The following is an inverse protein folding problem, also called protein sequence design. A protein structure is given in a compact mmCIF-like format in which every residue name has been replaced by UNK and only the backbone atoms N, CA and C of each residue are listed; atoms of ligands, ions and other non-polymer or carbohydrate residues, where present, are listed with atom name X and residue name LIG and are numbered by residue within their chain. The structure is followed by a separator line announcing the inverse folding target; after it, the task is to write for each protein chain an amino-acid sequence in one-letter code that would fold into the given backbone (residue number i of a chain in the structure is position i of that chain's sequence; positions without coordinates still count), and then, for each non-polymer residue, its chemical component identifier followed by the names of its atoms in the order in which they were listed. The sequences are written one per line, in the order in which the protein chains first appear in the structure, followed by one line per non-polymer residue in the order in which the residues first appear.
data_IF_045518859326
#
_entry.id   IF_045518859326
#
_cell.length_a   1.000
_cell.length_b   1.000
_cell.length_c   1.000
_cell.angle_alpha   90.00
_cell.angle_beta   90.00
_cell.angle_gamma   90.00
#
_symmetry.space_group_name_H-M   'P 1'
#
loop_
_entity.id
_entity.type
_entity.pdbx_description
1 polymer ?
#
# COMPACT_ATOMS: atom_id res chain seq x y z
N UNK A 1 -56.74 33.61 54.50
CA UNK A 1 -57.14 32.26 53.66
C UNK A 1 -56.30 31.26 53.62
N UNK A 2 -55.77 30.38 54.25
CA UNK A 2 -56.35 29.12 54.86
C UNK A 2 -56.63 27.97 54.07
N UNK A 3 -55.92 26.89 54.01
CA UNK A 3 -56.00 25.66 53.97
C UNK A 3 -54.65 24.58 53.95
N UNK A 4 -54.34 24.40 55.38
CA UNK A 4 -53.30 22.83 55.70
C UNK A 4 -54.15 21.64 54.56
N UNK A 5 -52.94 21.13 54.18
CA UNK A 5 -53.15 20.09 53.59
C UNK A 5 -52.22 18.91 54.54
N UNK A 6 -53.14 18.36 55.39
CA UNK A 6 -52.37 17.32 56.09
C UNK A 6 -52.62 15.55 55.49
N UNK A 7 -50.41 15.57 54.50
CA UNK A 7 -50.40 14.12 54.19
C UNK A 7 -49.52 13.44 55.35
N UNK A 8 -50.27 12.41 56.02
CA UNK A 8 -49.72 11.07 57.03
C UNK A 8 -48.72 10.39 55.81
N UNK A 9 -47.40 10.43 56.10
CA UNK A 9 -46.89 9.26 55.22
C UNK A 9 -46.26 8.10 56.12
N UNK A 10 -46.96 7.51 56.32
CA UNK A 10 -46.22 5.84 57.61
C UNK A 10 -44.86 5.40 57.41
N UNK A 11 -44.31 5.30 58.61
CA UNK A 11 -43.03 5.01 59.35
C UNK A 11 -42.60 4.01 57.94
N UNK A 12 -41.02 4.47 57.76
CA UNK A 12 -40.77 3.56 56.83
C UNK A 12 -39.62 2.83 58.00
N UNK A 13 -40.00 1.60 57.79
CA UNK A 13 -38.98 0.53 59.16
C UNK A 13 -37.70 0.58 58.62
N UNK A 14 -36.89 0.93 58.96
CA UNK A 14 -35.26 0.55 58.83
C UNK A 14 -35.05 -1.00 58.94
N UNK A 15 -35.16 -1.67 57.89
CA UNK A 15 -34.39 -3.05 57.51
C UNK A 15 -32.81 -2.97 57.94
N UNK A 16 -32.01 -3.40 58.92
CA UNK A 16 -30.86 -3.58 58.94
C UNK A 16 -30.68 -4.42 58.10
N UNK A 17 -29.87 -4.22 56.92
CA UNK A 17 -29.29 -5.15 56.12
C UNK A 17 -28.14 -6.24 56.48
N UNK A 18 -28.24 -7.57 56.28
CA UNK A 18 -27.40 -8.26 56.97
C UNK A 18 -26.02 -8.04 56.81
N UNK A 19 -25.31 -7.82 57.25
CA UNK A 19 -23.37 -7.95 57.46
C UNK A 19 -22.84 -9.19 56.52
N UNK A 20 -23.02 -8.48 55.44
CA UNK A 20 -22.28 -9.88 54.41
C UNK A 20 -21.22 -10.11 55.61
N UNK A 21 -20.35 -11.83 55.36
CA UNK A 21 -19.40 -12.32 55.49
C UNK A 21 -18.26 -11.38 54.86
N UNK A 22 -17.43 -11.09 55.95
CA UNK A 22 -15.79 -10.93 55.20
C UNK A 22 -14.90 -11.70 53.88
N UNK A 23 -15.04 -11.62 52.74
CA UNK A 23 -14.43 -12.36 51.58
C UNK A 23 -13.14 -12.20 51.96
N UNK A 24 -12.48 -12.91 51.34
CA UNK A 24 -11.16 -12.90 51.01
C UNK A 24 -10.63 -11.17 50.23
N UNK A 25 -10.03 -10.54 51.21
CA UNK A 25 -9.92 -9.01 50.84
C UNK A 25 -9.09 -8.94 49.54
N UNK A 26 -9.56 -8.43 48.39
CA UNK A 26 -8.43 -8.94 47.03
C UNK A 26 -7.46 -8.43 47.23
N UNK A 27 -6.05 -8.66 46.88
CA UNK A 27 -4.84 -7.66 46.93
C UNK A 27 -5.15 -6.51 46.50
N UNK A 28 -4.66 -5.88 47.15
CA UNK A 28 -4.73 -4.24 46.68
C UNK A 28 -3.63 -3.82 45.26
N UNK A 29 -3.99 -4.17 44.27
CA UNK A 29 -3.18 -4.00 43.19
C UNK A 29 -2.33 -2.20 42.90
N UNK A 30 -1.39 -2.10 43.74
CA UNK A 30 -0.53 -0.79 43.91
C UNK A 30 0.13 -0.63 42.33
N UNK A 31 -0.63 -0.06 41.55
CA UNK A 31 -0.26 0.56 40.30
C UNK A 31 1.25 1.44 40.05
N UNK A 32 1.85 1.30 40.28
CA UNK A 32 3.20 1.80 39.91
C UNK A 32 3.47 2.94 39.20
N UNK A 33 2.98 4.35 38.63
CA UNK A 33 3.15 4.95 37.84
C UNK A 33 4.86 5.28 37.58
N UNK A 34 5.20 4.77 36.34
CA UNK A 34 6.48 5.45 35.81
C UNK A 34 6.65 6.13 35.49
N UNK A 35 6.89 7.93 35.86
CA UNK A 35 7.11 8.78 34.91
C UNK A 35 7.75 8.22 33.80
N UNK A 36 7.43 9.08 32.39
CA UNK A 36 8.18 8.94 31.15
C UNK A 36 9.38 9.36 30.94
N UNK A 37 10.25 8.81 31.01
CA UNK A 37 11.94 8.92 31.03
C UNK A 37 12.32 10.65 30.38
N UNK A 38 11.42 10.32 29.43
CA UNK A 38 11.15 12.04 28.11
C UNK A 38 10.02 12.30 27.77
N UNK A 39 9.55 13.19 28.84
CA UNK A 39 8.17 14.08 28.59
C UNK A 39 7.92 14.43 27.45
N UNK A 40 9.11 15.13 27.15
CA UNK A 40 9.18 16.65 26.14
C UNK A 40 9.59 16.40 25.12
N UNK A 41 10.40 14.91 24.53
CA UNK A 41 10.90 15.10 23.53
C UNK A 41 10.04 14.18 22.60
N UNK A 42 10.67 14.69 21.25
CA UNK A 42 9.50 14.11 19.72
C UNK A 42 9.65 12.26 20.36
N UNK A 43 8.59 11.78 19.18
CA UNK A 43 9.19 10.49 19.14
C UNK A 43 9.92 10.18 18.65
N UNK A 44 10.38 10.78 17.43
CA UNK A 44 11.90 9.46 16.59
C UNK A 44 13.22 10.11 17.74
N UNK A 45 13.31 11.00 17.86
CA UNK A 45 14.62 11.59 18.93
C UNK A 45 14.40 10.79 19.94
N UNK A 46 13.18 10.13 20.19
CA UNK A 46 13.15 9.43 21.73
C UNK A 46 14.03 7.83 21.50
N UNK A 47 13.07 7.20 20.04
CA UNK A 47 13.85 6.22 19.91
C UNK A 47 15.34 5.85 19.65
N UNK A 48 15.20 6.75 18.85
CA UNK A 48 16.93 7.01 17.67
C UNK A 48 17.99 7.02 19.50
N UNK A 49 17.39 7.94 20.59
CA UNK A 49 18.11 7.92 21.65
C UNK A 49 18.18 6.74 22.90
N UNK A 50 17.06 6.23 23.07
CA UNK A 50 17.05 4.81 23.02
C UNK A 50 17.51 3.70 22.60
N UNK A 51 17.92 4.08 21.42
CA UNK A 51 18.58 2.88 20.68
C UNK A 51 17.73 1.63 20.41
N UNK A 52 16.25 2.06 19.66
CA UNK A 52 15.50 0.81 19.86
C UNK A 52 15.51 0.86 18.29
N UNK A 53 15.81 -0.21 17.77
CA UNK A 53 15.98 -0.87 16.56
C UNK A 53 14.38 -1.08 15.58
N UNK A 54 14.24 -0.53 14.32
CA UNK A 54 13.43 -0.91 13.53
C UNK A 54 13.25 -2.85 13.61
N UNK A 55 11.65 -2.92 13.75
CA UNK A 55 11.65 -4.02 13.61
C UNK A 55 12.05 -4.74 11.76
N UNK A 56 12.22 -5.73 11.59
CA UNK A 56 12.09 -6.43 10.05
C UNK A 56 10.90 -6.30 9.55
N UNK A 57 10.55 -5.70 8.56
CA UNK A 57 9.91 -5.21 7.95
C UNK A 57 9.62 -5.80 6.20
N UNK A 58 10.05 -5.76 5.32
CA UNK A 58 10.63 -6.44 3.91
C UNK A 58 10.94 -7.76 3.76
N UNK A 59 11.63 -8.20 5.07
CA UNK A 59 11.96 -9.43 4.87
C UNK A 59 11.10 -10.80 5.65
N UNK A 60 10.44 -10.23 6.22
CA UNK A 60 9.49 -11.23 6.66
C UNK A 60 8.25 -11.06 6.67
N UNK A 61 7.92 -10.19 5.96
CA UNK A 61 6.18 -9.84 4.93
C UNK A 61 6.20 -11.01 3.77
N UNK A 62 4.97 -11.71 3.67
CA UNK A 62 4.36 -12.24 2.60
C UNK A 62 4.33 -11.66 1.60
N UNK A 63 5.22 -12.25 0.70
CA UNK A 63 4.94 -11.05 -0.85
C UNK A 63 3.10 -11.94 -1.34
N UNK A 64 2.52 -10.34 -1.62
CA UNK A 64 1.35 -10.94 -2.12
C UNK A 64 1.26 -10.29 -3.73
N UNK A 65 0.43 -10.76 -4.10
CA UNK A 65 0.17 -10.65 -5.54
C UNK A 65 -0.09 -8.98 -5.52
N UNK A 66 -0.98 -8.55 -4.86
CA UNK A 66 -1.13 -7.17 -5.15
C UNK A 66 0.25 -5.89 -4.65
N UNK A 67 1.03 -6.37 -3.56
CA UNK A 67 1.69 -5.55 -3.48
C UNK A 67 2.87 -5.60 -4.57
N UNK A 68 3.19 -7.01 -5.41
CA UNK A 68 4.26 -6.95 -6.29
C UNK A 68 3.90 -6.27 -7.18
N UNK A 69 2.29 -6.22 -7.59
CA UNK A 69 1.56 -5.66 -9.02
C UNK A 69 2.05 -4.30 -9.04
N UNK A 70 1.57 -3.86 -7.17
CA UNK A 70 2.25 -2.08 -7.16
C UNK A 70 3.63 -1.67 -7.49
N UNK A 71 4.45 -2.91 -7.09
CA UNK A 71 6.33 -2.34 -6.95
C UNK A 71 6.60 -2.13 -8.60
N UNK A 72 5.96 -3.18 -9.30
CA UNK A 72 6.00 -3.45 -10.57
C UNK A 72 5.44 -2.13 -11.52
N UNK A 73 4.15 -1.73 -10.98
CA UNK A 73 3.79 -0.52 -11.63
C UNK A 73 4.64 0.36 -11.68
N UNK A 74 5.57 0.79 -10.22
CA UNK A 74 6.36 1.84 -10.73
C UNK A 74 7.22 2.02 -11.17
N UNK A 75 8.22 0.43 -11.58
CA UNK A 75 9.06 -0.19 -12.12
C UNK A 75 9.06 0.44 -13.62
N UNK A 76 7.52 -0.10 -13.83
CA UNK A 76 7.59 0.04 -15.39
C UNK A 76 7.15 1.39 -15.82
N UNK A 77 6.57 2.52 -14.77
CA UNK A 77 6.55 3.87 -14.93
C UNK A 77 8.13 4.50 -15.06
N UNK A 78 9.08 4.06 -14.17
CA UNK A 78 10.24 4.80 -14.25
C UNK A 78 11.06 3.97 -15.61
N UNK A 79 11.11 3.02 -15.83
CA UNK A 79 11.35 2.86 -17.35
C UNK A 79 11.15 3.29 -18.21
N UNK A 80 9.69 3.83 -18.38
CA UNK A 80 8.83 4.64 -19.30
C UNK A 80 9.59 5.97 -19.60
N UNK A 81 9.19 6.56 -18.10
CA UNK A 81 9.65 7.54 -17.90
C UNK A 81 11.64 8.16 -18.51
N UNK A 82 12.54 6.93 -18.40
CA UNK A 82 13.52 7.19 -17.97
C UNK A 82 14.07 7.01 -19.60
N UNK A 83 12.84 6.23 -20.49
CA UNK A 83 12.79 6.02 -22.03
C UNK A 83 12.95 7.10 -22.56
N UNK A 84 11.79 7.77 -22.24
CA UNK A 84 11.40 8.92 -22.81
C UNK A 84 12.46 10.10 -22.97
N UNK A 85 12.99 10.12 -21.84
CA UNK A 85 14.03 11.74 -21.42
C UNK A 85 15.12 11.02 -21.81
N UNK A 86 15.48 9.77 -22.19
CA UNK A 86 16.41 9.41 -22.71
C UNK A 86 16.24 10.14 -24.54
N UNK A 87 15.22 9.53 -24.90
CA UNK A 87 14.61 9.66 -26.65
C UNK A 87 14.85 11.03 -26.48
N UNK A 88 13.98 12.08 -25.73
CA UNK A 88 14.49 13.68 -25.81
C UNK A 88 15.26 14.16 -26.12
N UNK A 89 16.11 13.73 -24.66
CA UNK A 89 17.59 14.20 -24.76
C UNK A 89 18.69 13.79 -25.61
N UNK A 90 18.47 12.98 -26.22
CA UNK A 90 19.16 12.46 -27.81
C UNK A 90 18.82 12.84 -29.04
N UNK A 91 17.48 13.38 -29.04
CA UNK A 91 16.95 14.35 -30.07
C UNK A 91 17.42 15.70 -30.01
N UNK A 92 17.93 15.83 -28.67
CA UNK A 92 18.81 17.68 -28.60
C UNK A 92 19.53 17.40 -29.00
N UNK A 93 20.55 16.74 -28.75
CA UNK A 93 22.07 16.78 -28.23
C UNK A 93 22.74 16.18 -29.32
N UNK A 94 21.81 14.96 -29.80
CA UNK A 94 23.10 14.99 -31.41
C UNK A 94 21.65 14.93 -32.20
N UNK A 95 22.71 14.72 -33.70
CA UNK A 95 22.11 15.26 -34.77
C UNK A 95 21.49 13.56 -35.37
N UNK A 96 20.35 13.03 -34.84
CA UNK A 96 20.22 11.21 -35.19
C UNK A 96 19.22 11.40 -35.90
N UNK A 97 19.23 11.33 -37.06
CA UNK A 97 18.37 10.77 -38.38
C UNK A 97 17.99 9.53 -37.55
N UNK A 98 16.77 9.42 -37.26
CA UNK A 98 16.33 7.96 -37.09
C UNK A 98 16.43 6.94 -38.35
N UNK A 99 16.43 7.54 -39.78
CA UNK A 99 16.30 6.49 -40.81
C UNK A 99 18.07 6.12 -40.83
N UNK A 100 19.29 6.67 -40.14
CA UNK A 100 20.23 6.46 -39.94
C UNK A 100 20.58 5.15 -38.91
N UNK A 101 20.18 5.53 -38.18
CA UNK A 101 19.57 4.55 -37.01
C UNK A 101 18.77 3.36 -37.45
N UNK A 102 17.97 3.38 -38.15
CA UNK A 102 17.23 2.00 -38.28
C UNK A 102 18.41 1.20 -39.34
N UNK A 103 19.06 1.96 -40.25
CA UNK A 103 19.92 1.43 -41.59
C UNK A 103 21.29 0.82 -40.58
N UNK A 104 21.70 1.33 -39.66
CA UNK A 104 22.63 0.77 -38.83
C UNK A 104 22.31 -0.44 -37.82
N UNK A 105 21.46 -0.80 -37.58
CA UNK A 105 20.64 -1.61 -36.94
C UNK A 105 20.45 -2.65 -37.72
N UNK A 106 20.12 -2.54 -39.07
CA UNK A 106 19.68 -3.57 -39.77
C UNK A 106 21.11 -3.81 -40.54
N UNK A 107 22.29 -3.43 -40.53
CA UNK A 107 23.29 -3.94 -40.87
C UNK A 107 24.26 -4.88 -39.61
N UNK A 108 23.60 -4.74 -38.38
CA UNK A 108 23.49 -5.41 -37.74
C UNK A 108 23.36 -7.21 -37.68
N UNK A 109 23.82 -8.18 -38.22
CA UNK A 109 23.32 -9.52 -38.65
C UNK A 109 22.84 -10.24 -37.18
N UNK A 110 21.78 -9.68 -36.76
CA UNK A 110 21.46 -10.50 -35.43
C UNK A 110 20.36 -11.20 -36.14
N UNK A 111 20.10 -12.50 -35.36
CA UNK A 111 18.78 -12.91 -35.90
C UNK A 111 17.62 -12.54 -35.43
N UNK A 112 16.42 -12.63 -36.30
CA UNK A 112 15.11 -12.45 -36.16
C UNK A 112 14.50 -12.65 -34.73
N UNK A 113 15.01 -13.83 -34.17
CA UNK A 113 14.73 -13.97 -33.31
C UNK A 113 14.98 -13.02 -31.66
N UNK A 114 16.13 -12.53 -31.99
CA UNK A 114 16.66 -11.98 -31.24
C UNK A 114 16.17 -10.23 -31.33
N UNK A 115 15.64 -9.69 -32.12
CA UNK A 115 15.30 -8.36 -32.51
C UNK A 115 13.84 -8.63 -32.07
N UNK A 116 12.97 -9.51 -32.39
CA UNK A 116 11.26 -9.93 -31.74
C UNK A 116 11.79 -9.61 -30.30
N UNK A 117 12.42 -10.30 -29.29
CA UNK A 117 12.47 -10.73 -28.06
C UNK A 117 12.42 -9.11 -27.62
N UNK A 118 13.84 -8.43 -28.16
CA UNK A 118 13.82 -6.93 -27.74
C UNK A 118 12.88 -6.18 -27.90
N UNK A 119 12.01 -5.91 -29.32
CA UNK A 119 10.83 -5.13 -29.12
C UNK A 119 9.72 -6.03 -28.12
N UNK A 120 9.65 -7.19 -28.15
CA UNK A 120 8.98 -7.69 -26.40
C UNK A 120 9.46 -6.75 -25.46
N UNK A 121 10.64 -6.94 -25.19
CA UNK A 121 10.83 -6.32 -23.66
C UNK A 121 10.67 -4.96 -23.55
N UNK A 122 10.87 -4.17 -24.63
CA UNK A 122 10.72 -2.75 -24.52
C UNK A 122 9.02 -2.43 -24.60
N UNK A 123 8.02 -3.22 -25.15
CA UNK A 123 6.58 -3.00 -25.36
C UNK A 123 6.14 -3.37 -24.04
N UNK A 124 6.45 -5.00 -23.40
CA UNK A 124 6.13 -5.32 -22.66
C UNK A 124 6.35 -4.28 -20.91
N UNK A 125 6.99 -3.52 -20.42
CA UNK A 125 6.67 -2.74 -19.56
C UNK A 125 5.62 -1.22 -19.86
N UNK A 126 5.26 -1.05 -21.13
CA UNK A 126 4.06 0.28 -21.69
C UNK A 126 2.94 -0.93 -21.22
N UNK A 127 2.66 -1.79 -21.78
CA UNK A 127 1.51 -2.82 -22.17
C UNK A 127 1.00 -2.64 -20.52
N UNK A 128 1.87 -3.63 -19.64
CA UNK A 128 2.04 -3.65 -18.16
C UNK A 128 1.55 -2.20 -17.51
N UNK A 129 1.80 -0.64 -17.58
CA UNK A 129 1.59 0.06 -17.44
C UNK A 129 0.97 1.12 -17.64
N UNK A 130 0.19 0.54 -18.53
CA UNK A 130 -1.47 1.10 -19.06
C UNK A 130 -2.14 0.11 -18.56
N UNK A 131 -2.46 -1.54 -18.54
CA UNK A 131 -3.53 -2.05 -18.40
C UNK A 131 -3.36 -1.97 -16.04
N UNK A 132 -2.21 -1.91 -15.65
CA UNK A 132 -2.52 -1.87 -14.66
C UNK A 132 -2.42 -0.46 -13.84
N UNK A 133 -1.91 0.75 -15.00
CA UNK A 133 -2.73 2.04 -14.37
C UNK A 133 -4.03 2.28 -14.70
N UNK A 134 -4.85 1.51 -15.39
CA UNK A 134 -6.42 2.00 -15.88
C UNK A 134 -7.01 0.94 -14.52
N UNK A 135 -6.27 -0.27 -14.22
CA UNK A 135 -6.93 -0.68 -12.63
C UNK A 135 -6.85 0.05 -11.51
N UNK A 136 -5.53 0.57 -11.61
CA UNK A 136 -5.28 1.87 -10.28
C UNK A 136 -6.64 2.96 -10.50
N UNK A 137 -6.91 3.50 -11.79
CA UNK A 137 -7.95 4.36 -11.99
C UNK A 137 -9.44 4.03 -12.01
N UNK A 138 -9.62 2.51 -11.71
CA UNK A 138 -10.84 2.22 -11.70
C UNK A 138 -11.10 1.87 -10.26
N UNK A 139 -9.52 2.13 -9.31
CA UNK A 139 -9.99 1.64 -7.84
C UNK A 139 -9.97 3.51 -7.72
N UNK A 140 -9.42 4.79 -8.05
CA UNK A 140 -10.03 5.54 -7.65
C UNK A 140 -11.64 5.74 -7.93
N UNK A 141 -12.18 5.35 -8.41
CA UNK A 141 -13.93 5.23 -8.65
C UNK A 141 -14.44 4.25 -6.98
N UNK A 142 -13.66 3.62 -6.31
CA UNK A 142 -13.99 2.92 -5.61
C UNK A 142 -14.76 1.93 -6.15
N UNK A 143 -14.56 1.32 -7.06
CA UNK A 143 -14.70 -0.44 -8.10
C UNK A 143 -13.69 -1.04 -7.51
N UNK A 144 -14.09 -2.31 -7.50
CA UNK A 144 -13.30 -3.49 -7.51
C UNK A 144 -12.35 -3.40 -5.73
N UNK A 145 -12.97 -3.06 -4.71
CA UNK A 145 -11.87 -2.99 -4.07
C UNK A 145 -12.08 -4.22 -2.47
N UNK A 146 -12.74 -4.78 -2.88
CA UNK A 146 -13.20 -5.86 -2.42
C UNK A 146 -11.82 -7.52 -2.26
N UNK A 147 -11.29 -8.16 -1.59
CA UNK A 147 -10.25 -8.74 -1.49
C UNK A 147 -9.88 -9.92 -2.84
N UNK A 148 -11.39 -10.21 -3.04
CA UNK A 148 -11.50 -11.29 -3.89
C UNK A 148 -11.18 -10.92 -5.19
N UNK A 149 -12.44 -9.38 -5.42
CA UNK A 149 -12.47 -8.82 -7.05
C UNK A 149 -10.80 -8.43 -7.20
N UNK A 150 -10.07 -7.99 -6.45
CA UNK A 150 -8.58 -7.54 -6.26
C UNK A 150 -7.97 -8.68 -7.05
N UNK A 151 -7.89 -9.47 -6.47
CA UNK A 151 -7.19 -10.96 -7.11
C UNK A 151 -7.71 -11.16 -8.27
N UNK A 152 -8.69 -11.35 -8.56
CA UNK A 152 -9.71 -11.62 -10.03
C UNK A 152 -9.19 -10.71 -10.82
N UNK A 153 -9.28 -9.02 -10.98
CA UNK A 153 -8.75 -8.16 -11.69
C UNK A 153 -7.12 -7.95 -11.60
N UNK A 154 -6.68 -8.59 -10.45
CA UNK A 154 -4.50 -9.04 -10.48
C UNK A 154 -4.78 -10.19 -11.34
N UNK A 155 -5.08 -11.45 -11.80
CA UNK A 155 -4.93 -12.12 -13.05
C UNK A 155 -5.11 -11.68 -14.28
N UNK A 156 -6.38 -10.95 -14.19
CA UNK A 156 -6.79 -10.23 -15.23
C UNK A 156 -5.82 -9.34 -15.99
N UNK A 157 -5.48 -8.75 -15.16
CA UNK A 157 -4.50 -7.31 -15.80
C UNK A 157 -3.58 -8.30 -16.25
N UNK A 158 -2.58 -9.41 -15.46
CA UNK A 158 -1.50 -9.87 -15.78
C UNK A 158 -1.80 -10.57 -17.55
N UNK A 159 -3.05 -11.36 -17.73
CA UNK A 159 -3.28 -11.90 -18.57
C UNK A 159 -3.42 -10.75 -20.10
N UNK A 160 -4.62 -9.53 -19.92
CA UNK A 160 -4.37 -8.66 -20.53
C UNK A 160 -2.90 -8.16 -20.98
N UNK A 161 -1.95 -7.66 -20.06
CA UNK A 161 -0.75 -7.32 -20.18
C UNK A 161 0.07 -8.42 -21.43
N UNK A 162 0.04 -9.22 -20.88
CA UNK A 162 0.72 -10.41 -22.35
C UNK A 162 -0.12 -10.59 -23.45
N UNK A 163 -1.48 -10.23 -23.59
CA UNK A 163 -2.02 -10.37 -24.98
C UNK A 163 -2.14 -8.96 -25.57
N UNK A 164 -1.82 -7.48 -25.01
CA UNK A 164 -1.87 -6.57 -25.73
C UNK A 164 0.24 -6.19 -25.94
N UNK A 165 1.02 -7.05 -25.41
CA UNK A 165 1.89 -6.71 -25.69
C UNK A 165 2.78 -7.90 -26.77
N UNK A 166 2.22 -8.83 -26.70
CA UNK A 166 2.47 -9.87 -27.77
C UNK A 166 1.27 -9.44 -29.50
N UNK A 167 0.73 -8.62 -29.03
CA UNK A 167 -0.20 -8.41 -30.08
C UNK A 167 0.27 -6.72 -30.99
N UNK A 168 1.38 -5.87 -29.85
CA UNK A 168 1.78 -4.92 -30.25
C UNK A 168 3.03 -5.08 -30.65
N UNK A 169 4.12 -6.54 -30.58
CA UNK A 169 4.92 -6.95 -30.97
C UNK A 169 4.89 -7.50 -32.66
N UNK A 170 3.54 -8.28 -33.13
CA UNK A 170 2.92 -9.12 -34.28
C UNK A 170 3.04 -8.09 -34.99
N UNK A 171 2.52 -6.82 -34.60
CA UNK A 171 1.79 -5.50 -35.64
C UNK A 171 3.33 -4.85 -36.10
#
# INVERSE_FOLDING_TARGET
SGRKGESKNKGKKEGKEPKRPAGPVAPQIEIRIFPALYPKMGYDEKNMKLGRELSPHLRIYKKQLTSVMSIFLRISGLILAVGVWIIGISGLCCDLKVEALAQKIEKCEFEKSFFNTIRFLVVLPLAYHVVAGTRHLIWYLNVFLSKPEIYVTGYVALALTFILACGLTIL
#
